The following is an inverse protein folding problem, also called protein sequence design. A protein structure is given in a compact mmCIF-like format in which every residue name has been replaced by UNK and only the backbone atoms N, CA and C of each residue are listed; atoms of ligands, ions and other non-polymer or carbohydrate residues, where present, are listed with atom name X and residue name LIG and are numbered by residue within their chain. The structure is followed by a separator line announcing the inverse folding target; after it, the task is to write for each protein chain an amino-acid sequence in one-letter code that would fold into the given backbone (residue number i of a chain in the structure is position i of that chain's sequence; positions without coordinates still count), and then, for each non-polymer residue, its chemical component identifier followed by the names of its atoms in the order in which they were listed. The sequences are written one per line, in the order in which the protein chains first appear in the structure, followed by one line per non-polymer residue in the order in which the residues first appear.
data_IF_551440662328
#
_entry.id   IF_551440662328
#
_cell.length_a   1.000
_cell.length_b   1.000
_cell.length_c   1.000
_cell.angle_alpha   90.00
_cell.angle_beta   90.00
_cell.angle_gamma   90.00
#
_symmetry.space_group_name_H-M   'P 1'
#
loop_
_entity.id
_entity.type
_entity.pdbx_description
1 polymer ?
#
# COMPACT_ATOMS: atom_id res chain seq x y z
N UNK A 1 -1.54 -1.32 26.81
CA UNK A 1 -1.47 -0.13 26.17
C UNK A 1 -0.45 0.28 25.38
N UNK A 2 -0.19 0.41 23.97
CA UNK A 2 0.76 0.56 23.32
C UNK A 2 1.40 1.43 23.48
N UNK A 3 2.97 1.21 23.43
CA UNK A 3 3.96 2.30 23.71
C UNK A 3 4.49 2.96 22.70
N UNK A 4 5.02 4.32 22.81
CA UNK A 4 5.22 4.93 21.64
C UNK A 4 6.57 3.90 20.80
N UNK A 5 7.90 3.64 21.61
CA UNK A 5 8.35 2.61 20.95
C UNK A 5 8.16 1.13 20.04
N UNK A 6 6.88 0.64 20.94
CA UNK A 6 6.20 -0.35 19.70
C UNK A 6 5.65 0.21 18.89
N UNK A 7 5.10 1.06 18.73
CA UNK A 7 4.08 1.63 17.50
C UNK A 7 5.45 2.29 16.77
N UNK A 8 6.24 2.64 17.13
CA UNK A 8 7.48 2.73 16.13
C UNK A 8 7.92 1.56 14.89
N UNK A 9 8.26 0.63 16.11
CA UNK A 9 8.50 -0.52 15.73
C UNK A 9 7.55 -1.23 14.59
N UNK A 10 6.45 -0.75 14.28
CA UNK A 10 5.57 -1.42 13.99
C UNK A 10 5.61 -0.63 12.62
N UNK A 11 5.46 0.48 13.07
CA UNK A 11 5.44 1.66 11.76
C UNK A 11 7.03 1.11 10.63
N UNK A 12 8.09 1.11 11.21
CA UNK A 12 9.35 0.66 10.50
C UNK A 12 9.30 -0.66 9.94
N UNK A 13 8.75 -1.71 10.69
CA UNK A 13 8.22 -2.83 10.17
C UNK A 13 7.40 -2.56 8.82
N UNK A 14 6.45 -1.72 8.67
CA UNK A 14 5.47 -1.62 7.57
C UNK A 14 6.12 -1.22 6.05
N UNK A 15 7.02 -0.27 6.51
CA UNK A 15 8.01 0.42 5.57
C UNK A 15 9.16 -1.01 5.07
N UNK A 16 8.95 -1.98 5.41
CA UNK A 16 9.81 -2.68 4.93
C UNK A 16 11.23 -3.07 5.90
N UNK A 17 11.27 -2.45 6.67
CA UNK A 17 12.61 -2.10 7.72
C UNK A 17 13.01 -3.81 8.30
N UNK A 18 13.63 -4.51 8.31
CA UNK A 18 14.16 -5.72 9.27
C UNK A 18 13.57 -5.36 10.19
N UNK A 19 13.34 -6.74 11.53
CA UNK A 19 12.82 -6.64 12.64
C UNK A 19 14.89 -5.91 13.61
N UNK A 20 15.30 -6.29 12.96
CA UNK A 20 16.66 -5.77 14.08
C UNK A 20 16.81 -4.36 13.83
N UNK A 21 16.59 -4.11 12.44
CA UNK A 21 16.78 -2.70 11.97
C UNK A 21 15.54 -2.09 12.98
N UNK A 22 14.59 -2.00 13.09
CA UNK A 22 13.74 -1.18 13.52
C UNK A 22 13.71 -1.11 14.90
N UNK A 23 14.35 -2.69 15.46
CA UNK A 23 14.30 -2.81 17.06
C UNK A 23 16.01 -1.03 17.26
N UNK A 24 16.94 -1.83 16.43
CA UNK A 24 17.78 -0.78 17.26
C UNK A 24 17.74 0.45 17.03
N UNK A 25 16.27 0.77 15.95
CA UNK A 25 16.17 2.25 16.14
C UNK A 25 15.22 3.16 16.76
N UNK A 26 14.50 1.94 17.53
CA UNK A 26 13.58 1.97 18.52
C UNK A 26 14.30 2.01 20.46
N UNK A 27 15.38 1.35 20.18
CA UNK A 27 15.74 0.51 21.99
C UNK A 27 16.97 0.70 21.80
N UNK A 28 17.73 1.27 23.09
CA UNK A 28 18.66 1.04 23.13
C UNK A 28 19.80 -0.11 23.06
N UNK A 29 20.34 -0.30 22.04
CA UNK A 29 21.10 -2.07 21.72
C UNK A 29 22.46 -2.13 22.56
N UNK A 30 23.38 -0.37 22.60
CA UNK A 30 24.76 -0.85 23.03
C UNK A 30 25.24 -1.57 23.64
N UNK A 31 24.48 -1.97 24.78
CA UNK A 31 25.38 -3.08 25.15
C UNK A 31 24.77 -5.25 24.83
N UNK A 32 23.82 -4.81 23.64
CA UNK A 32 23.46 -6.39 23.38
C UNK A 32 24.18 -6.11 22.02
N UNK A 33 24.70 -7.92 22.25
CA UNK A 33 25.34 -8.49 21.02
C UNK A 33 24.03 -8.98 19.98
N UNK A 34 24.74 -9.18 18.80
CA UNK A 34 23.84 -9.14 17.46
C UNK A 34 22.61 -10.38 17.97
N UNK A 35 23.04 -11.59 18.18
CA UNK A 35 21.98 -12.40 18.31
C UNK A 35 20.70 -12.20 19.63
N UNK A 36 21.05 -10.93 20.46
CA UNK A 36 20.48 -10.58 21.52
C UNK A 36 19.47 -9.68 20.93
N UNK A 37 19.80 -9.05 19.72
CA UNK A 37 19.21 -7.74 19.05
C UNK A 37 18.06 -8.55 18.28
N UNK A 38 18.37 -10.08 17.68
CA UNK A 38 17.85 -10.58 16.53
C UNK A 38 16.63 -11.20 17.66
N UNK A 39 17.06 -11.66 19.06
CA UNK A 39 15.98 -12.49 19.34
C UNK A 39 14.78 -11.57 20.38
N UNK A 40 15.49 -10.28 20.62
CA UNK A 40 14.69 -9.47 21.31
C UNK A 40 13.48 -8.54 20.17
N UNK A 41 13.99 -8.44 19.03
CA UNK A 41 13.30 -7.79 18.06
C UNK A 41 12.18 -8.92 17.49
N UNK A 42 12.91 -9.96 17.23
CA UNK A 42 11.78 -11.35 16.93
C UNK A 42 10.58 -11.24 17.89
N UNK A 43 11.00 -11.79 19.39
CA UNK A 43 9.86 -11.85 20.36
C UNK A 43 8.95 -10.72 20.08
N UNK A 44 9.46 -9.54 19.91
CA UNK A 44 8.65 -7.46 19.99
C UNK A 44 7.56 -7.99 19.02
N UNK A 45 8.19 -8.69 17.43
CA UNK A 45 7.46 -8.70 16.37
C UNK A 45 6.51 -9.66 16.46
N UNK A 46 6.20 -9.96 17.38
CA UNK A 46 5.59 -11.84 17.91
C UNK A 46 4.33 -11.12 19.04
N UNK A 47 4.41 -9.74 19.48
CA UNK A 47 3.66 -9.36 20.69
C UNK A 47 2.60 -8.89 20.63
N UNK A 48 1.48 -9.30 21.24
CA UNK A 48 -0.21 -9.09 20.62
C UNK A 48 -0.33 -7.70 20.31
N UNK A 49 0.02 -6.69 21.16
CA UNK A 49 -0.44 -5.36 20.59
C UNK A 49 0.50 -4.54 19.68
N UNK A 50 2.10 -5.32 19.04
CA UNK A 50 2.45 -4.78 17.98
C UNK A 50 1.85 -5.48 16.78
N UNK A 51 1.54 -6.88 16.99
CA UNK A 51 0.81 -7.52 15.72
C UNK A 51 -0.41 -6.85 15.66
N UNK A 52 -1.31 -6.75 16.53
CA UNK A 52 -2.20 -5.67 16.02
C UNK A 52 -2.50 -4.08 15.74
N UNK A 53 -1.57 -3.60 16.08
CA UNK A 53 -0.60 -2.17 15.12
C UNK A 53 -0.65 -2.34 13.88
N UNK A 54 0.32 -3.65 13.55
CA UNK A 54 0.54 -4.21 12.28
C UNK A 54 -0.75 -4.30 11.33
N UNK A 55 -1.72 -4.98 11.92
CA UNK A 55 -2.87 -5.23 11.01
C UNK A 55 -3.72 -3.75 10.71
N UNK A 56 -3.72 -3.28 12.12
CA UNK A 56 -4.59 -1.86 11.42
C UNK A 56 -3.41 -1.14 10.82
N UNK A 57 -2.57 -1.09 10.13
CA UNK A 57 -1.76 -0.08 10.08
C UNK A 57 -1.84 -0.73 8.21
N UNK A 58 -1.31 -2.23 7.83
CA UNK A 58 -1.64 -2.58 6.58
C UNK A 58 -2.72 -2.44 6.24
N UNK A 59 -4.18 -2.46 6.88
CA UNK A 59 -5.44 -2.65 6.74
C UNK A 59 -5.76 -0.84 6.16
N UNK A 60 -5.13 0.38 6.68
CA UNK A 60 -5.27 1.18 6.29
C UNK A 60 -4.55 1.87 5.40
N UNK A 61 -3.38 1.27 4.89
CA UNK A 61 -2.24 1.38 3.69
C UNK A 61 -3.33 1.15 2.75
N UNK A 62 -3.86 -0.04 2.56
CA UNK A 62 -4.79 -1.08 1.88
C UNK A 62 -6.32 -0.47 1.15
N UNK A 63 -6.51 0.18 2.32
CA UNK A 63 -7.82 1.20 1.88
C UNK A 63 -7.21 2.14 1.51
N UNK A 64 -5.81 3.18 1.69
CA UNK A 64 -5.13 4.08 0.74
C UNK A 64 -5.52 3.91 -0.80
N UNK A 65 -4.80 2.69 -0.61
CA UNK A 65 -4.21 2.18 -2.22
C UNK A 65 -5.25 1.75 -2.87
N UNK A 66 -6.54 1.49 -2.16
CA UNK A 66 -7.82 1.39 -3.10
C UNK A 66 -8.37 2.71 -3.36
N UNK A 67 -8.29 3.41 -2.45
CA UNK A 67 -9.04 5.16 -2.85
C UNK A 67 -8.18 5.42 -4.01
N UNK A 68 -6.76 5.69 -4.19
CA UNK A 68 -5.90 6.08 -5.29
C UNK A 68 -6.41 5.29 -5.83
N UNK A 69 -6.36 3.83 -6.44
CA UNK A 69 -6.85 3.05 -7.54
C UNK A 69 -8.38 3.68 -8.20
N UNK A 70 -9.18 3.74 -7.74
CA UNK A 70 -9.96 4.33 -8.01
C UNK A 70 -10.12 5.41 -8.52
N UNK A 71 -9.31 6.71 -8.06
CA UNK A 71 -9.37 7.69 -8.48
C UNK A 71 -8.85 7.81 -9.55
N UNK A 72 -7.67 6.87 -9.68
CA UNK A 72 -6.82 7.36 -10.81
C UNK A 72 -7.53 6.38 -12.51
N UNK A 73 -8.48 5.37 -11.98
CA UNK A 73 -10.01 5.08 -12.89
C UNK A 73 -10.77 5.98 -13.22
N UNK A 74 -11.02 6.97 -12.71
CA UNK A 74 -11.85 7.85 -12.58
C UNK A 74 -11.29 8.72 -13.74
N UNK A 75 -10.10 9.68 -13.62
CA UNK A 75 -9.16 9.78 -14.41
C UNK A 75 -9.23 9.06 -16.33
N UNK A 76 -8.90 8.36 -16.03
CA UNK A 76 -8.50 7.61 -17.18
C UNK A 76 -10.08 7.80 -18.04
N UNK A 77 -11.16 7.30 -17.05
CA UNK A 77 -12.10 7.04 -18.36
C UNK A 77 -13.03 8.37 -18.74
N UNK A 78 -12.10 9.42 -17.26
CA UNK A 78 -12.83 10.72 -18.01
C UNK A 78 -12.11 11.33 -18.97
N UNK A 79 -11.02 11.38 -19.04
CA UNK A 79 -9.90 11.46 -20.19
C UNK A 79 -10.43 10.82 -21.80
N UNK A 80 -10.87 9.48 -21.69
CA UNK A 80 -11.08 8.65 -22.73
C UNK A 80 -12.39 9.24 -22.94
N UNK A 81 -13.46 9.82 -21.98
CA UNK A 81 -14.78 10.51 -22.72
C UNK A 81 -14.56 11.64 -23.51
N UNK A 82 -13.46 12.52 -23.32
CA UNK A 82 -13.16 14.09 -23.65
C UNK A 82 -12.81 13.46 -25.13
N UNK A 83 -11.64 12.16 -25.53
CA UNK A 83 -11.26 11.75 -26.65
C UNK A 83 -11.97 11.48 -27.39
N UNK A 84 -13.17 10.53 -26.91
CA UNK A 84 -14.42 10.04 -27.52
C UNK A 84 -15.60 11.33 -28.70
N UNK A 85 -15.52 12.48 -27.17
CA UNK A 85 -16.68 13.32 -27.98
C UNK A 85 -15.78 14.25 -28.98
N UNK A 86 -15.00 14.57 -28.64
CA UNK A 86 -14.01 15.92 -29.29
C UNK A 86 -12.60 15.50 -30.48
N UNK A 87 -12.49 14.11 -29.91
CA UNK A 87 -11.37 13.20 -31.61
C UNK A 87 -11.98 13.93 -32.74
N UNK A 88 -11.30 14.89 -33.44
CA UNK A 88 -11.56 15.17 -35.26
C UNK A 88 -11.84 13.91 -36.40
N UNK A 89 -10.80 13.02 -36.07
CA UNK A 89 -10.88 11.60 -36.20
C UNK A 89 -11.62 10.51 -36.06
N UNK A 90 -12.80 10.24 -37.03
CA UNK A 90 -13.27 8.58 -37.08
C UNK A 90 -12.40 7.54 -35.88
N UNK A 91 -11.35 7.15 -36.18
CA UNK A 91 -10.44 6.33 -36.22
C UNK A 91 -10.12 6.28 -34.44
N UNK A 92 -9.82 7.46 -34.53
CA UNK A 92 -9.78 8.17 -32.72
C UNK A 92 -10.45 7.94 -31.86
N UNK A 93 -11.77 8.20 -32.36
CA UNK A 93 -12.83 7.86 -31.64
C UNK A 93 -13.42 6.78 -31.40
N UNK A 94 -13.36 5.58 -32.19
CA UNK A 94 -13.55 4.61 -32.57
C UNK A 94 -13.02 3.74 -31.26
N UNK A 95 -11.49 3.99 -31.82
CA UNK A 95 -10.90 3.32 -30.33
C UNK A 95 -10.41 3.61 -29.53
N UNK A 96 -11.39 5.24 -28.37
CA UNK A 96 -11.43 5.73 -27.53
C UNK A 96 -12.69 4.90 -26.87
N UNK A 97 -13.73 4.59 -27.64
CA UNK A 97 -14.79 4.15 -27.15
C UNK A 97 -14.77 2.60 -27.13
N UNK A 98 -13.97 1.98 -28.23
CA UNK A 98 -13.73 0.66 -27.31
C UNK A 98 -12.76 0.23 -25.76
N UNK A 99 -11.96 0.92 -25.55
CA UNK A 99 -11.01 1.54 -24.56
C UNK A 99 -12.21 1.54 -23.32
N UNK A 100 -13.18 2.30 -23.55
CA UNK A 100 -14.11 3.11 -22.30
C UNK A 100 -15.23 1.52 -22.51
N UNK A 101 -15.56 1.01 -23.26
CA UNK A 101 -16.41 -0.43 -23.44
C UNK A 101 -15.06 -1.33 -22.36
N UNK A 102 -14.40 -1.29 -22.61
CA UNK A 102 -13.41 -2.20 -22.03
C UNK A 102 -12.81 -1.98 -20.62
N UNK A 103 -12.78 -1.08 -20.50
CA UNK A 103 -12.64 -0.50 -19.29
C UNK A 103 -13.91 -0.91 -17.91
N UNK A 104 -15.10 -0.27 -18.70
CA UNK A 104 -16.21 -1.04 -17.90
C UNK A 104 -16.83 -2.10 -17.80
N UNK A 105 -15.98 -3.12 -18.56
CA UNK A 105 -16.70 -4.49 -18.82
C UNK A 105 -17.68 -4.55 -20.03
N UNK A 106 -17.74 -3.79 -20.81
CA UNK A 106 -19.07 -3.98 -21.83
C UNK A 106 -18.66 -5.10 -22.79
N UNK A 107 -16.94 -4.89 -23.13
CA UNK A 107 -16.18 -6.09 -24.02
C UNK A 107 -15.61 -7.16 -23.70
N UNK A 108 -16.47 -7.83 -22.79
CA UNK A 108 -15.64 -9.12 -22.17
C UNK A 108 -14.82 -10.07 -23.10
N UNK A 109 -13.56 -10.40 -23.14
CA UNK A 109 -12.64 -11.21 -23.15
C UNK A 109 -12.94 -12.72 -22.81
N UNK A 110 -13.51 -13.56 -23.55
CA UNK A 110 -13.52 -15.01 -23.27
C UNK A 110 -12.14 -15.40 -22.89
#
# INVERSE_FOLDING_TARGET
MLTNRQASFAAELLTGASQATAYKSNYSTTHMCPKTVWEASSRLSKHPKVVARLDELRAEKEAQERMLRLSYGDFVINELQKLALNAKSDRVRIKALELLGKTVGLFQSC
#
